data_IF_746716719027
#
_entry.id   IF_746716719027
#
_cell.length_a   1.000
_cell.length_b   1.000
_cell.length_c   1.000
_cell.angle_alpha   90.00
_cell.angle_beta   90.00
_cell.angle_gamma   90.00
#
_symmetry.space_group_name_H-M   'P 1'
#
loop_
_entity.id
_entity.type
_entity.pdbx_description
1 polymer ?
#
# COMPACT_ATOMS: atom_id res chain seq x y z
N UNK A 1 23.32 0.05 -6.33
CA UNK A 1 24.34 0.93 -6.58
C UNK A 1 22.90 2.20 -7.37
N UNK A 2 22.54 3.40 -6.73
CA UNK A 2 22.49 4.16 -7.26
C UNK A 2 22.98 5.50 -8.35
N UNK A 3 23.09 4.49 -9.74
CA UNK A 3 23.57 5.98 -10.45
C UNK A 3 22.71 7.36 -10.35
N UNK A 4 23.42 8.14 -9.61
CA UNK A 4 22.80 9.85 -9.78
C UNK A 4 23.37 10.56 -10.73
N UNK A 5 22.60 11.44 -11.56
CA UNK A 5 23.12 11.78 -12.69
C UNK A 5 22.77 13.39 -11.90
N UNK A 6 23.98 13.87 -11.41
CA UNK A 6 24.52 15.29 -11.38
C UNK A 6 23.20 16.33 -10.79
N UNK A 7 22.91 15.93 -9.62
CA UNK A 7 22.23 17.56 -9.11
C UNK A 7 21.97 17.35 -7.96
N UNK A 8 23.07 16.46 -7.21
CA UNK A 8 22.79 16.34 -5.33
C UNK A 8 23.49 16.97 -4.62
N UNK A 9 22.49 17.97 -3.77
CA UNK A 9 23.67 18.73 -2.61
C UNK A 9 24.60 18.13 -1.60
N UNK A 10 25.49 18.23 -2.42
CA UNK A 10 26.66 17.57 -1.78
C UNK A 10 26.77 18.10 0.31
N UNK A 11 26.77 18.23 1.43
CA UNK A 11 27.17 18.50 2.49
C UNK A 11 28.40 17.81 2.90
N UNK A 12 29.21 18.49 3.39
CA UNK A 12 30.20 18.16 3.98
C UNK A 12 30.77 18.08 5.42
N UNK A 13 30.32 17.24 6.08
CA UNK A 13 30.79 17.00 7.56
C UNK A 13 32.19 16.35 7.99
N UNK A 14 32.80 17.86 8.35
CA UNK A 14 34.23 16.70 9.08
C UNK A 14 34.18 17.00 10.30
N UNK A 15 34.03 15.58 11.07
CA UNK A 15 34.03 15.36 12.24
C UNK A 15 35.81 14.99 12.82
N UNK A 16 36.67 15.78 13.54
CA UNK A 16 37.51 15.76 14.27
C UNK A 16 38.26 14.35 14.73
N UNK A 17 37.85 13.19 14.68
CA UNK A 17 38.72 12.03 15.16
C UNK A 17 39.05 11.21 13.86
N UNK A 18 40.51 10.66 14.38
CA UNK A 18 41.42 10.28 13.29
C UNK A 18 40.69 8.84 12.48
N UNK A 19 39.26 9.07 11.42
CA UNK A 19 38.63 8.32 11.68
C UNK A 19 38.34 8.67 9.64
N UNK A 20 38.05 7.73 8.70
CA UNK A 20 37.75 7.93 7.55
C UNK A 20 36.55 8.61 7.21
N UNK A 21 37.03 9.46 6.54
CA UNK A 21 36.03 10.58 5.75
C UNK A 21 34.76 10.14 5.23
N UNK A 22 33.58 10.03 5.87
CA UNK A 22 32.19 9.40 5.34
C UNK A 22 31.66 10.84 4.96
N UNK A 23 31.39 10.61 3.72
CA UNK A 23 30.84 11.44 3.13
C UNK A 23 29.33 10.84 3.07
N UNK A 24 28.08 12.52 3.39
CA UNK A 24 27.39 12.15 3.35
C UNK A 24 26.03 12.71 2.49
N UNK A 25 25.29 12.10 2.06
CA UNK A 25 24.10 12.77 0.91
C UNK A 25 22.93 12.89 1.41
N UNK A 26 22.23 13.66 1.56
CA UNK A 26 20.84 13.73 1.63
C UNK A 26 19.92 14.14 0.58
N UNK A 27 18.64 13.06 0.34
CA UNK A 27 17.91 13.63 -0.53
C UNK A 27 16.71 13.88 -0.19
N UNK A 28 15.92 14.53 -0.87
CA UNK A 28 14.46 15.08 -0.28
C UNK A 28 13.84 13.84 -0.69
N UNK A 29 12.73 13.23 -0.20
CA UNK A 29 11.85 12.27 -0.95
C UNK A 29 11.33 12.52 -1.66
N UNK A 30 10.38 13.36 -2.11
CA UNK A 30 9.39 13.88 -3.33
C UNK A 30 10.20 13.61 -4.50
N UNK A 31 12.00 14.38 -4.01
CA UNK A 31 12.69 14.27 -5.42
C UNK A 31 13.33 13.37 -5.25
N UNK A 32 13.47 12.11 -4.47
CA UNK A 32 13.78 10.67 -4.70
C UNK A 32 12.59 9.84 -5.38
N UNK A 33 11.48 10.16 -4.85
CA UNK A 33 10.13 9.21 -5.65
C UNK A 33 9.92 9.68 -7.32
N UNK A 34 10.20 11.30 -7.73
CA UNK A 34 9.84 11.42 -8.80
C UNK A 34 11.03 10.94 -10.00
N UNK A 35 12.42 11.06 -9.08
CA UNK A 35 12.91 10.68 -9.75
C UNK A 35 13.24 8.73 -10.05
N UNK A 36 12.85 8.16 -9.49
CA UNK A 36 12.84 7.02 -9.19
C UNK A 36 11.45 6.71 -10.80
N UNK A 37 10.44 7.05 -10.66
CA UNK A 37 9.24 7.05 -11.03
C UNK A 37 9.34 7.82 -12.79
N UNK A 38 10.26 8.29 -12.72
CA UNK A 38 10.81 8.88 -14.27
C UNK A 38 12.35 7.96 -14.80
N UNK A 39 12.11 7.24 -13.91
CA UNK A 39 13.40 6.31 -14.36
C UNK A 39 14.72 7.13 -14.39
N UNK A 40 14.98 8.56 -13.84
CA UNK A 40 16.23 8.83 -13.88
C UNK A 40 17.03 8.21 -12.72
N UNK A 41 16.46 7.14 -11.89
CA UNK A 41 16.90 6.87 -11.03
C UNK A 41 16.63 5.46 -11.16
N UNK A 42 17.55 4.64 -10.70
CA UNK A 42 17.09 3.26 -10.25
C UNK A 42 17.68 2.27 -9.21
N UNK A 43 16.58 1.82 -8.30
CA UNK A 43 17.06 1.21 -7.28
C UNK A 43 17.31 -0.33 -7.62
N UNK A 44 18.88 -0.56 -7.46
CA UNK A 44 19.01 -1.85 -8.07
C UNK A 44 18.96 -3.15 -7.23
N UNK A 45 18.49 -2.75 -5.55
CA UNK A 45 18.44 -3.67 -4.44
C UNK A 45 17.29 -2.96 -3.49
N UNK A 46 15.54 -2.88 -4.73
CA UNK A 46 14.92 -2.23 -3.50
C UNK A 46 14.47 -2.80 -2.17
N UNK A 47 14.16 -3.86 -1.97
CA UNK A 47 14.23 -4.24 -0.57
C UNK A 47 14.95 -3.93 0.53
N UNK A 48 16.29 -4.25 -0.21
CA UNK A 48 17.29 -4.35 1.05
C UNK A 48 17.38 -2.38 1.57
N UNK A 49 17.60 -1.76 0.11
CA UNK A 49 17.66 -0.37 0.85
C UNK A 49 16.18 0.36 0.78
N UNK A 50 14.97 -0.06 0.76
CA UNK A 50 14.07 0.57 1.35
C UNK A 50 13.99 0.58 2.41
N UNK A 51 14.52 -1.32 2.97
CA UNK A 51 14.29 -1.58 4.34
C UNK A 51 15.06 -0.92 5.29
N UNK A 52 16.70 -0.48 4.74
CA UNK A 52 17.63 0.25 5.43
C UNK A 52 16.96 2.12 5.51
N UNK A 53 16.56 2.46 4.74
CA UNK A 53 15.83 3.78 4.42
C UNK A 53 14.28 4.15 5.21
N UNK A 54 13.90 3.14 5.50
CA UNK A 54 12.46 2.96 6.44
C UNK A 54 12.84 2.96 7.59
N UNK A 55 13.89 1.82 7.45
CA UNK A 55 13.94 1.69 9.16
C UNK A 55 14.84 2.53 10.21
N UNK A 56 14.97 2.22 11.44
CA UNK A 56 15.28 2.67 12.82
C UNK A 56 16.35 4.03 11.79
N UNK A 57 17.55 3.35 11.48
CA UNK A 57 19.05 4.07 11.33
C UNK A 57 18.54 5.60 10.35
N UNK A 58 17.46 5.03 9.48
CA UNK A 58 17.04 5.70 8.06
C UNK A 58 18.09 6.76 7.27
N UNK A 59 19.00 5.90 7.01
CA UNK A 59 20.33 5.92 5.90
C UNK A 59 20.94 4.46 5.72
N UNK A 60 21.53 4.20 4.82
CA UNK A 60 22.20 3.16 3.61
C UNK A 60 23.43 3.64 3.70
N UNK A 61 24.45 2.81 3.72
CA UNK A 61 25.96 2.95 3.50
C UNK A 61 26.41 2.64 2.25
N UNK A 62 26.53 2.79 1.08
CA UNK A 62 27.08 2.60 -0.67
C UNK A 62 28.31 3.16 -0.61
N UNK A 63 29.14 2.41 -1.23
CA UNK A 63 30.63 3.08 -1.29
C UNK A 63 31.36 3.82 -0.23
N UNK A 64 30.90 3.67 1.03
CA UNK A 64 31.81 4.40 1.69
C UNK A 64 30.87 5.91 2.06
N UNK A 65 29.33 6.18 1.03
CA UNK A 65 28.67 7.05 1.46
C UNK A 65 27.33 6.67 2.57
N UNK A 66 27.20 7.68 3.07
CA UNK A 66 25.61 7.93 3.98
C UNK A 66 24.85 8.17 2.83
N UNK A 67 23.78 7.72 2.59
CA UNK A 67 22.55 8.10 1.77
C UNK A 67 21.55 7.96 2.86
N UNK A 68 21.09 9.31 3.03
CA UNK A 68 20.12 9.33 3.71
C UNK A 68 18.46 9.92 3.16
N UNK A 69 17.23 9.66 3.34
CA UNK A 69 16.54 10.40 2.73
C UNK A 69 15.55 11.08 3.75
N UNK A 70 14.75 12.26 3.81
CA UNK A 70 14.36 12.84 4.42
C UNK A 70 13.29 13.53 3.52
N UNK A 71 11.80 13.46 4.86
CA UNK A 71 10.53 14.30 4.18
C UNK A 71 10.73 15.56 3.97
N UNK A 72 11.01 16.11 3.23
CA UNK A 72 10.91 17.68 2.46
C UNK A 72 9.08 18.15 2.80
N UNK A 73 9.69 19.78 2.80
CA UNK A 73 8.34 20.58 3.18
C UNK A 73 6.96 19.61 2.03
N UNK A 74 7.59 19.97 0.71
CA UNK A 74 6.79 20.26 -0.32
C UNK A 74 6.32 18.65 -0.73
N UNK A 75 6.53 16.97 0.05
CA UNK A 75 5.93 15.93 -0.11
C UNK A 75 5.14 16.36 1.12
N UNK A 76 5.36 17.01 2.30
CA UNK A 76 4.67 17.62 3.48
C UNK A 76 3.09 18.30 3.22
N UNK A 77 3.26 18.89 2.42
CA UNK A 77 1.97 19.23 2.16
C UNK A 77 1.29 18.95 0.96
N UNK A 78 1.87 18.06 0.54
CA UNK A 78 1.00 17.92 -0.45
C UNK A 78 0.27 16.09 0.14
N UNK A 79 0.88 15.57 1.18
CA UNK A 79 0.15 14.45 1.67
C UNK A 79 -0.76 15.13 2.63
N UNK A 80 -0.89 16.11 3.16
CA UNK A 80 -1.59 17.11 4.16
C UNK A 80 -3.09 17.11 3.52
N UNK A 81 -2.44 18.17 1.99
CA UNK A 81 -3.47 18.88 1.37
C UNK A 81 -4.38 17.48 0.75
N UNK A 82 -3.82 16.30 0.63
CA UNK A 82 -4.56 15.20 0.16
C UNK A 82 -5.68 14.53 0.85
N UNK A 83 -4.24 14.72 2.81
CA UNK A 83 -5.25 13.86 3.45
C UNK A 83 -6.72 15.20 4.35
N UNK A 84 -6.59 15.87 4.61
CA UNK A 84 -7.34 16.80 4.13
C UNK A 84 -8.46 17.09 3.58
N UNK A 85 -8.45 16.93 1.97
CA UNK A 85 -8.90 17.08 1.16
C UNK A 85 -9.98 15.89 1.29
N UNK A 86 -9.79 14.82 1.57
CA UNK A 86 -10.46 13.26 1.82
C UNK A 86 -11.27 13.20 2.78
N UNK A 87 -11.00 14.02 4.01
CA UNK A 87 -11.82 14.38 5.22
C UNK A 87 -12.81 15.69 4.94
N UNK A 88 -12.28 16.21 4.29
CA UNK A 88 -13.63 18.06 4.19
C UNK A 88 -14.06 17.74 2.40
N UNK A 89 -13.97 16.55 1.54
CA UNK A 89 -14.32 16.65 0.33
C UNK A 89 -14.37 15.34 0.23
N UNK A 90 -15.03 14.05 0.93
CA UNK A 90 -14.67 12.48 0.72
C UNK A 90 -15.24 12.45 -0.68
N UNK A 91 -14.36 11.77 -1.73
CA UNK A 91 -15.49 11.65 -3.15
C UNK A 91 -16.23 10.62 -2.80
N UNK A 92 -17.41 10.85 -3.97
CA UNK A 92 -18.41 9.84 -3.84
C UNK A 92 -18.40 8.70 -4.10
N UNK A 93 -18.39 8.04 -2.82
CA UNK A 93 -18.03 6.60 -2.44
C UNK A 93 -19.72 5.86 -2.70
N UNK A 94 -19.48 4.80 -3.56
CA UNK A 94 -20.94 3.72 -3.38
C UNK A 94 -20.50 2.82 -2.55
N UNK A 95 -21.27 2.50 -1.75
CA UNK A 95 -21.09 2.04 -1.15
C UNK A 95 -21.85 0.44 -0.91
N UNK A 96 -23.05 0.57 -1.59
CA UNK A 96 -23.80 -0.68 -2.45
C UNK A 96 -22.72 -1.15 -3.64
N UNK A 97 -22.10 -0.62 -4.53
CA UNK A 97 -20.90 -1.44 -5.64
C UNK A 97 -19.84 -1.91 -5.00
N UNK A 98 -19.67 -1.00 -3.72
CA UNK A 98 -18.35 -1.71 -3.06
C UNK A 98 -18.68 -3.05 -2.43
N UNK A 99 -19.70 -2.81 -1.66
CA UNK A 99 -20.28 -4.49 -1.05
C UNK A 99 -20.24 -5.42 -1.65
N UNK A 100 -21.02 -4.81 -3.11
CA UNK A 100 -21.76 -5.87 -4.08
C UNK A 100 -20.12 -6.89 -4.89
N UNK A 101 -19.26 -5.44 -5.01
CA UNK A 101 -18.13 -6.17 -5.76
C UNK A 101 -17.31 -7.24 -4.78
N UNK A 102 -17.32 -7.53 -2.87
CA UNK A 102 -16.72 -8.14 -2.30
C UNK A 102 -17.47 -8.94 -2.59
N UNK A 103 -18.76 -8.99 -2.60
CA UNK A 103 -19.36 -10.73 -3.20
C UNK A 103 -19.14 -11.09 -4.08
N UNK A 104 -19.13 -9.89 -5.65
CA UNK A 104 -19.21 -10.81 -6.87
C UNK A 104 -17.76 -10.62 -7.39
N UNK A 105 -16.58 -10.56 -6.98
CA UNK A 105 -15.64 -11.10 -7.25
C UNK A 105 -15.46 -12.39 -7.11
N UNK A 106 -16.13 -13.13 -8.12
CA UNK A 106 -15.06 -14.54 -8.75
C UNK A 106 -14.28 -14.07 -9.80
N UNK A 107 -13.56 -15.45 -9.52
CA UNK A 107 -12.04 -14.95 -9.73
C UNK A 107 -11.19 -14.44 -10.88
N UNK A 108 -12.05 -14.06 -11.56
CA UNK A 108 -11.65 -13.68 -13.05
C UNK A 108 -11.03 -12.85 -13.93
N UNK A 109 -11.26 -11.79 -12.97
CA UNK A 109 -10.67 -10.20 -13.28
C UNK A 109 -9.63 -9.21 -12.65
N UNK A 110 -9.60 -9.59 -11.37
CA UNK A 110 -7.97 -9.38 -10.46
C UNK A 110 -6.73 -9.24 -11.04
N UNK A 111 -6.68 -9.13 -12.20
CA UNK A 111 -5.43 -8.73 -13.05
C UNK A 111 -4.39 -7.61 -12.48
N UNK A 112 -4.85 -6.89 -10.60
CA UNK A 112 -3.96 -6.12 -9.99
C UNK A 112 -3.80 -6.83 -8.64
N UNK A 113 -4.63 -8.15 -8.27
CA UNK A 113 -3.91 -8.99 -7.32
C UNK A 113 -3.75 -10.47 -7.59
N UNK A 114 -2.75 -10.54 -8.37
CA UNK A 114 -2.33 -11.78 -8.75
C UNK A 114 -1.94 -12.82 -7.78
N UNK A 115 -3.03 -13.20 -6.92
CA UNK A 115 -2.82 -14.38 -5.97
C UNK A 115 -2.61 -15.93 -6.48
N UNK A 116 -1.28 -15.65 -6.86
CA UNK A 116 -0.84 -17.07 -7.99
C UNK A 116 -0.58 -18.26 -6.41
N UNK A 117 -1.70 -18.62 -5.93
CA UNK A 117 -2.03 -19.76 -4.90
C UNK A 117 -2.44 -21.01 -6.25
N UNK A 118 -1.87 -21.03 -7.12
CA UNK A 118 -1.87 -22.57 -7.51
C UNK A 118 -0.31 -23.07 -7.15
N UNK A 119 0.19 -24.17 -6.55
CA UNK A 119 0.92 -24.85 -6.51
C UNK A 119 1.44 -25.49 -7.72
N UNK A 120 2.79 -24.69 -8.69
CA UNK A 120 3.51 -25.12 -9.13
C UNK A 120 4.35 -26.70 -8.52
N UNK A 121 3.45 -27.73 -8.48
CA UNK A 121 4.18 -28.89 -8.32
C UNK A 121 3.89 -29.41 -9.80
N UNK A 122 5.07 -29.45 -10.19
CA UNK A 122 5.10 -30.25 -11.29
C UNK A 122 5.00 -31.56 -11.14
N UNK A 123 4.12 -32.06 -11.20
CA UNK A 123 3.62 -33.65 -10.80
C UNK A 123 3.25 -33.96 -12.64
N UNK A 124 4.37 -35.07 -12.61
CA UNK A 124 3.82 -35.78 -13.89
C UNK A 124 2.75 -36.70 -13.42
N UNK A 125 2.04 -36.86 -14.47
CA UNK A 125 0.98 -37.66 -14.96
C UNK A 125 0.76 -38.76 -13.75
N UNK A 126 -1.11 -38.14 -13.44
CA UNK A 126 -1.66 -39.04 -12.57
C UNK A 126 -3.30 -38.79 -13.00
N UNK A 127 -3.87 -40.11 -14.24
CA UNK A 127 -5.27 -40.42 -14.44
C UNK A 127 -5.92 -40.69 -13.71
N UNK A 128 -7.19 -40.13 -13.86
CA UNK A 128 -8.69 -40.95 -12.53
C UNK A 128 -8.78 -40.24 -11.43
N UNK A 129 -9.03 -39.73 -11.04
CA UNK A 129 -9.98 -39.26 -9.90
C UNK A 129 -11.05 -38.21 -10.13
N UNK A 130 -12.64 -38.76 -10.91
CA UNK A 130 -13.46 -37.98 -10.51
C UNK A 130 -14.19 -37.95 -8.96
N UNK A 131 -13.36 -36.50 -8.60
CA UNK A 131 -13.85 -36.12 -7.01
C UNK A 131 -14.68 -35.15 -7.24
N UNK A 132 -15.97 -35.31 -6.87
CA UNK A 132 -17.45 -34.38 -6.93
C UNK A 132 -16.73 -33.06 -5.91
N UNK A 133 -15.95 -32.11 -6.71
CA UNK A 133 -15.42 -31.15 -5.87
C UNK A 133 -16.72 -30.03 -5.47
N UNK A 134 -16.96 -30.21 -4.17
CA UNK A 134 -17.95 -29.05 -3.20
C UNK A 134 -16.70 -28.29 -3.88
N UNK A 135 -16.86 -27.34 -4.11
CA UNK A 135 -16.39 -25.91 -4.13
C UNK A 135 -16.70 -24.94 -3.04
N UNK A 136 -16.26 -25.39 -1.54
CA UNK A 136 -15.74 -24.03 -0.94
C UNK A 136 -16.46 -23.01 -1.20
N UNK A 137 -17.47 -22.15 -1.43
CA UNK A 137 -17.76 -21.14 -1.99
C UNK A 137 -16.49 -20.00 -0.49
N UNK A 138 -16.10 -19.25 -1.20
CA UNK A 138 -14.65 -18.77 -0.71
C UNK A 138 -15.57 -17.62 0.08
N UNK A 139 -15.26 -17.47 1.44
CA UNK A 139 -15.99 -16.54 2.30
C UNK A 139 -15.82 -14.74 1.99
N UNK A 140 -16.53 -14.05 1.56
CA UNK A 140 -16.34 -12.86 1.17
C UNK A 140 -15.82 -12.32 1.74
N UNK A 141 -15.12 -11.05 1.19
CA UNK A 141 -13.91 -10.69 1.50
C UNK A 141 -14.08 -9.06 1.37
N UNK A 142 -13.81 -8.35 2.15
CA UNK A 142 -13.26 -7.12 1.96
C UNK A 142 -12.05 -5.99 2.65
N UNK A 143 -11.68 -5.08 1.79
CA UNK A 143 -10.43 -4.49 1.93
C UNK A 143 -10.96 -2.43 2.41
N UNK A 144 -10.96 -2.78 3.67
CA UNK A 144 -11.53 -1.15 4.20
C UNK A 144 -10.31 0.15 3.76
N UNK A 145 -9.43 -0.48 3.67
CA UNK A 145 -8.19 0.29 3.11
C UNK A 145 -9.25 1.15 1.71
N UNK A 146 -9.76 0.97 1.09
CA UNK A 146 -10.52 1.71 0.14
C UNK A 146 -12.44 2.13 0.41
N UNK A 147 -11.89 2.33 1.82
CA UNK A 147 -13.13 2.95 2.66
C UNK A 147 -12.80 4.02 3.22
N UNK A 148 -13.73 5.59 2.98
CA UNK A 148 -13.09 6.63 3.39
C UNK A 148 -13.49 6.60 4.99
N UNK A 149 -12.54 7.21 5.80
CA UNK A 149 -12.38 7.07 7.47
C UNK A 149 -14.44 7.76 7.71
N UNK A 150 -14.57 8.96 7.27
CA UNK A 150 -16.11 9.44 7.36
C UNK A 150 -17.37 8.12 7.39
N UNK A 151 -17.43 7.17 6.35
CA UNK A 151 -18.39 6.24 5.66
C UNK A 151 -18.32 5.19 6.49
N UNK A 152 -16.74 4.51 7.42
CA UNK A 152 -16.84 3.34 8.10
C UNK A 152 -18.01 2.97 8.61
N UNK A 153 -18.39 3.88 9.15
CA UNK A 153 -19.43 3.18 10.19
C UNK A 153 -20.87 3.06 9.08
N UNK A 154 -21.25 3.62 8.21
CA UNK A 154 -22.26 3.21 7.10
C UNK A 154 -22.40 2.19 6.76
N UNK A 155 -20.56 1.71 6.12
CA UNK A 155 -19.97 0.21 5.13
C UNK A 155 -20.76 -1.11 6.20
N UNK A 156 -20.09 -0.52 7.30
CA UNK A 156 -20.53 -1.35 8.76
C UNK A 156 -22.28 -1.76 8.92
N UNK A 157 -23.44 -0.66 8.88
CA UNK A 157 -24.45 -0.99 9.14
C UNK A 157 -24.93 -1.30 7.84
N UNK A 158 -24.38 -0.99 6.88
CA UNK A 158 -25.04 -1.69 5.61
C UNK A 158 -24.59 -3.14 5.35
N UNK A 159 -23.25 -3.82 5.36
CA UNK A 159 -22.53 -4.40 5.65
C UNK A 159 -23.51 -5.87 6.33
N UNK A 160 -24.22 -5.35 7.59
CA UNK A 160 -24.87 -5.75 8.98
C UNK A 160 -26.46 -6.30 8.08
N UNK A 161 -26.74 -5.34 7.23
CA UNK A 161 -28.43 -5.26 7.13
C UNK A 161 -28.47 -6.22 5.96
N UNK A 162 -26.36 -6.11 4.84
CA UNK A 162 -27.32 -7.52 3.64
C UNK A 162 -26.67 -8.28 4.00
N UNK A 163 -26.12 -9.10 5.20
CA UNK A 163 -25.58 -10.09 5.43
C UNK A 163 -26.58 -10.85 5.71
N UNK A 164 -26.92 -12.30 5.38
CA UNK A 164 -27.58 -13.55 6.30
C UNK A 164 -27.09 -13.48 7.71
N UNK A 165 -28.18 -14.08 8.48
CA UNK A 165 -27.53 -14.45 10.04
C UNK A 165 -26.51 -15.83 10.02
N UNK A 166 -25.71 -15.54 10.69
CA UNK A 166 -24.42 -16.06 10.99
C UNK A 166 -23.64 -16.60 9.55
N UNK A 167 -23.39 -15.24 9.00
CA UNK A 167 -22.46 -15.18 7.89
C UNK A 167 -21.20 -15.36 8.11
N UNK A 168 -20.04 -15.37 7.88
CA UNK A 168 -19.11 -14.80 8.01
C UNK A 168 -18.42 -13.93 6.70
N UNK A 169 -18.15 -12.85 7.28
CA UNK A 169 -17.07 -11.95 5.84
C UNK A 169 -15.60 -12.07 6.67
N UNK A 170 -14.55 -11.76 6.30
CA UNK A 170 -13.19 -11.53 6.19
C UNK A 170 -13.21 -9.72 6.01
N UNK A 171 -12.60 -8.91 6.83
CA UNK A 171 -12.50 -7.79 6.45
C UNK A 171 -10.64 -7.95 6.85
N UNK A 172 -10.05 -7.05 5.80
CA UNK A 172 -8.68 -6.17 5.87
C UNK A 172 -8.67 -4.70 6.02
N UNK A 173 -7.33 -4.61 6.80
CA UNK A 173 -7.16 -3.83 7.21
C UNK A 173 -6.05 -3.07 7.48
N UNK A 174 -5.33 -2.30 6.46
CA UNK A 174 -3.90 -1.67 7.35
C UNK A 174 -4.22 -0.69 8.48
N UNK A 175 -3.11 -0.90 9.15
CA UNK A 175 -3.11 0.50 10.30
C UNK A 175 -1.46 0.93 10.28
N UNK A 176 -1.58 2.18 10.43
CA UNK A 176 0.06 2.76 10.66
C UNK A 176 0.71 2.37 12.63
N UNK A 177 1.57 2.10 12.48
CA UNK A 177 2.14 1.24 13.90
C UNK A 177 2.85 2.28 14.19
N UNK A 178 1.89 3.30 14.95
CA UNK A 178 2.68 4.73 15.77
C UNK A 178 1.97 5.21 17.26
N UNK A 179 2.96 5.34 18.10
CA UNK A 179 1.89 5.86 19.14
C UNK A 179 1.58 7.32 19.08
N UNK A 180 0.34 7.20 19.97
CA UNK A 180 -0.83 8.21 19.98
C UNK A 180 -1.33 9.79 19.25
N UNK A 181 -2.82 9.50 19.04
CA UNK A 181 -3.46 10.02 18.29
C UNK A 181 -3.42 11.62 17.56
N UNK A 182 -1.97 12.24 17.85
CA UNK A 182 -2.12 13.50 17.73
C UNK A 182 -0.94 14.23 17.74
N UNK A 183 0.04 14.10 18.22
CA UNK A 183 1.88 14.57 17.87
C UNK A 183 1.89 13.85 16.48
N UNK A 184 1.27 13.30 15.58
CA UNK A 184 1.76 11.49 14.59
C UNK A 184 1.50 12.72 13.42
N UNK A 185 0.51 13.48 13.06
CA UNK A 185 0.46 13.76 11.53
C UNK A 185 1.33 15.07 11.32
N UNK A 186 2.30 15.05 11.99
CA UNK A 186 3.56 15.92 11.34
C UNK A 186 5.05 15.30 11.34
N UNK A 187 5.17 14.10 11.75
CA UNK A 187 6.15 13.38 12.03
C UNK A 187 6.67 12.76 10.76
N UNK A 188 7.50 12.66 10.21
CA UNK A 188 7.83 12.10 8.84
C UNK A 188 7.19 10.75 8.70
N UNK A 189 7.39 10.01 9.84
CA UNK A 189 6.77 8.75 10.02
C UNK A 189 5.43 8.33 9.16
N UNK A 190 4.61 9.75 9.14
CA UNK A 190 3.02 9.62 9.03
C UNK A 190 3.50 9.74 7.62
N UNK A 191 4.16 10.73 6.61
CA UNK A 191 4.35 11.33 5.59
C UNK A 191 5.12 9.87 4.73
N UNK A 192 5.93 8.93 5.08
CA UNK A 192 6.65 7.88 4.71
C UNK A 192 5.70 6.74 4.91
N UNK A 193 4.49 6.65 5.45
CA UNK A 193 3.59 5.57 5.43
C UNK A 193 2.18 5.83 4.58
N UNK A 194 2.41 7.23 4.17
CA UNK A 194 1.51 7.79 3.35
C UNK A 194 1.56 7.50 2.30
N UNK A 195 2.58 6.90 1.59
CA UNK A 195 3.35 7.12 0.07
C UNK A 195 2.67 5.57 -0.96
N UNK A 196 1.84 4.95 -0.15
CA UNK A 196 1.17 3.72 -0.71
C UNK A 196 0.12 4.23 -1.12
N UNK A 197 -0.44 4.84 -0.20
CA UNK A 197 -2.04 5.41 -0.36
C UNK A 197 -1.89 6.37 -0.78
N UNK A 198 -0.78 7.53 -1.78
CA UNK A 198 -1.34 8.07 -2.27
C UNK A 198 -1.99 8.49 -3.52
N UNK A 199 -3.24 8.76 -4.16
CA UNK A 199 -3.56 8.41 -5.76
C UNK A 199 -2.30 8.43 -7.01
N UNK A 200 -2.56 7.72 -8.03
CA UNK A 200 -1.76 7.42 -9.36
C UNK A 200 -1.21 8.78 -9.57
N UNK A 201 -0.50 8.96 -10.14
CA UNK A 201 0.43 10.24 -10.61
C UNK A 201 0.14 11.69 -9.68
N UNK A 202 0.17 11.19 -8.47
CA UNK A 202 0.53 12.35 -7.13
C UNK A 202 1.29 13.55 -7.82
N UNK A 203 2.86 13.00 -7.96
CA UNK A 203 3.86 13.72 -7.78
C UNK A 203 4.03 14.12 -9.54
N UNK A 204 3.13 13.51 -10.27
CA UNK A 204 2.93 14.38 -11.82
C UNK A 204 2.40 15.38 -12.54
N UNK A 205 2.11 16.04 -11.38
CA UNK A 205 1.13 17.47 -11.42
C UNK A 205 1.73 18.36 -12.37
N UNK A 206 2.98 18.04 -12.54
CA UNK A 206 3.70 19.67 -13.42
C UNK A 206 3.25 19.66 -14.59
N UNK A 207 2.81 18.17 -15.32
CA UNK A 207 2.92 17.89 -17.03
C UNK A 207 1.57 17.97 -17.37
N UNK A 208 0.49 17.30 -16.95
CA UNK A 208 -0.93 17.19 -18.02
C UNK A 208 -1.82 18.36 -17.57
N UNK A 209 -2.16 19.19 -18.69
CA UNK A 209 -3.09 19.83 -18.24
C UNK A 209 -4.25 19.49 -19.18
N UNK A 210 -4.11 18.77 -19.63
CA UNK A 210 -4.93 18.34 -20.70
C UNK A 210 -5.81 16.91 -20.49
N UNK A 211 -5.17 16.22 -19.49
CA UNK A 211 -5.61 14.79 -18.98
C UNK A 211 -7.34 14.94 -18.96
N UNK A 212 -8.02 15.84 -19.30
CA UNK A 212 -9.84 16.07 -18.84
C UNK A 212 -9.90 14.40 -18.85
N UNK A 213 -10.54 14.12 -17.73
CA UNK A 213 -12.43 13.01 -17.36
C UNK A 213 -11.46 11.12 -17.54
N UNK A 214 -9.83 11.15 -16.90
CA UNK A 214 -9.63 9.87 -16.80
C UNK A 214 -10.54 9.47 -15.74
N UNK A 215 -11.28 8.41 -16.06
CA UNK A 215 -11.76 7.69 -15.08
C UNK A 215 -11.74 7.43 -13.79
N UNK A 216 -12.50 8.07 -12.77
CA UNK A 216 -12.30 7.99 -10.99
C UNK A 216 -11.54 6.44 -11.00
N UNK A 217 -10.10 6.72 -10.57
CA UNK A 217 -9.57 5.63 -10.38
C UNK A 217 -10.80 4.59 -9.10
N UNK A 218 -11.75 3.86 -9.47
CA UNK A 218 -12.21 3.17 -8.16
C UNK A 218 -11.45 2.30 -7.08
N UNK A 219 -9.92 2.36 -7.52
CA UNK A 219 -9.39 1.62 -6.80
C UNK A 219 -8.26 2.77 -6.22
N UNK A 220 -8.68 3.85 -6.03
CA UNK A 220 -7.85 4.68 -4.96
C UNK A 220 -8.07 4.36 -3.57
N UNK A 221 -6.69 3.35 -2.65
CA UNK A 221 -6.67 4.11 -1.20
C UNK A 221 -6.79 4.95 -0.61
N UNK A 222 -7.90 5.03 0.53
CA UNK A 222 -8.11 5.92 1.60
C UNK A 222 -6.94 6.04 2.63
N UNK A 223 -6.85 7.38 3.31
CA UNK A 223 -6.39 7.79 4.55
C UNK A 223 -6.64 6.75 5.79
N UNK A 224 -7.69 5.78 5.88
CA UNK A 224 -8.09 4.74 6.65
C UNK A 224 -6.98 4.05 7.55
N UNK A 225 -6.51 3.43 6.27
CA UNK A 225 -4.68 3.16 6.90
C UNK A 225 -3.85 3.78 7.99
N UNK A 226 -3.78 5.30 7.98
CA UNK A 226 -3.27 5.89 9.05
C UNK A 226 -3.85 6.65 9.89
N UNK A 227 -4.83 6.80 9.95
CA UNK A 227 -5.58 7.30 10.58
C UNK A 227 -6.68 6.02 12.05
N UNK A 228 -6.94 5.02 11.13
CA UNK A 228 -7.77 4.27 11.34
C UNK A 228 -6.76 2.87 13.05
N UNK A 229 -7.23 3.04 13.93
CA UNK A 229 -6.96 1.89 15.01
C UNK A 229 -7.54 0.48 15.09
N UNK A 230 -6.93 -0.43 14.90
CA UNK A 230 -7.38 -1.83 14.93
C UNK A 230 -8.69 -2.05 16.04
N UNK A 231 -8.62 -1.14 17.32
CA UNK A 231 -9.45 -0.72 18.13
C UNK A 231 -10.88 -0.15 17.93
N UNK A 232 -10.30 0.73 16.90
CA UNK A 232 -11.64 1.68 16.63
C UNK A 232 -12.60 0.71 15.93
N UNK A 233 -11.94 -0.14 14.84
CA UNK A 233 -12.34 -0.19 13.96
C UNK A 233 -13.40 -1.82 14.59
N UNK A 234 -12.81 -2.34 15.47
CA UNK A 234 -13.88 -3.52 16.47
C UNK A 234 -14.87 -2.79 17.36
N UNK A 235 -14.67 -1.53 17.77
CA UNK A 235 -15.38 -1.00 18.25
C UNK A 235 -16.92 -0.38 17.69
N UNK A 236 -16.49 -0.16 16.52
CA UNK A 236 -17.38 0.67 15.32
C UNK A 236 -18.46 -0.81 15.20
N UNK A 237 -17.42 -2.15 14.88
CA UNK A 237 -17.82 -3.64 14.38
C UNK A 237 -18.83 -3.93 15.60
N UNK A 238 -18.19 -3.74 16.72
CA UNK A 238 -19.20 -4.15 17.95
C UNK A 238 -20.60 -3.68 18.49
N UNK A 239 -20.79 -2.10 17.66
CA UNK A 239 -21.64 -0.98 18.73
C UNK A 239 -22.64 -1.70 18.56
N UNK A 240 -23.24 -0.98 19.54
CA UNK A 240 -24.87 -1.64 18.99
C UNK A 240 -26.32 -1.51 17.94
N UNK A 241 -25.84 -0.60 17.33
CA UNK A 241 -26.59 -0.50 15.78
C UNK A 241 -26.55 -1.42 14.65
N UNK A 242 -25.35 -2.40 14.82
CA UNK A 242 -24.79 -3.29 14.02
C UNK A 242 -23.61 -4.05 14.58
N UNK A 243 -24.28 -5.26 16.03
CA UNK A 243 -23.22 -5.91 16.59
C UNK A 243 -22.83 -7.23 15.49
N UNK A 244 -21.66 -7.07 15.24
CA UNK A 244 -20.88 -8.46 14.81
C UNK A 244 -20.23 -8.99 16.08
N UNK A 245 -20.27 -10.50 15.95
CA UNK A 245 -19.14 -11.13 16.75
C UNK A 245 -17.77 -11.23 16.02
N UNK A 246 -16.76 -10.51 16.91
CA UNK A 246 -16.02 -10.74 16.23
C UNK A 246 -15.31 -11.94 16.47
N UNK A 247 -14.71 -12.85 15.79
CA UNK A 247 -14.14 -14.44 15.89
C UNK A 247 -12.72 -14.09 15.38
N UNK A 248 -12.09 -13.65 14.72
CA UNK A 248 -10.51 -13.55 14.99
C UNK A 248 -10.06 -12.00 14.50
N UNK A 249 -8.96 -11.73 14.78
CA UNK A 249 -8.30 -10.56 14.30
C UNK A 249 -6.69 -10.85 14.48
N UNK A 250 -6.10 -11.21 13.12
CA UNK A 250 -4.99 -11.96 12.96
C UNK A 250 -3.57 -10.58 12.46
N UNK A 251 -2.32 -10.36 12.67
CA UNK A 251 -1.60 -9.78 12.48
C UNK A 251 -0.75 -10.59 10.84
N UNK A 252 -1.29 -10.13 9.46
CA UNK A 252 -1.30 -10.53 8.27
C UNK A 252 -0.29 -10.00 7.69
N UNK A 253 0.60 -8.96 8.45
CA UNK A 253 1.91 -8.00 8.10
C UNK A 253 3.00 -8.81 7.16
N UNK A 254 3.41 -10.02 7.51
CA UNK A 254 4.06 -10.76 6.90
C UNK A 254 3.82 -11.43 5.53
N UNK A 255 2.46 -12.10 5.54
CA UNK A 255 1.79 -12.70 4.16
C UNK A 255 1.52 -11.73 3.19
N UNK A 256 1.02 -10.35 3.75
CA UNK A 256 0.80 -8.91 2.63
C UNK A 256 2.20 -8.94 2.37
N UNK A 257 3.12 -8.85 2.94
CA UNK A 257 4.66 -8.11 2.40
C UNK A 257 4.92 -9.31 0.95
N UNK A 258 5.18 -10.32 1.64
CA UNK A 258 5.14 -11.42 0.67
C UNK A 258 4.29 -11.33 -0.83
N UNK A 259 3.17 -11.20 -0.51
CA UNK A 259 1.88 -10.87 -1.51
C UNK A 259 2.53 -9.93 -2.47
N UNK A 260 2.92 -8.70 -1.89
CA UNK A 260 3.29 -7.41 -2.48
C UNK A 260 4.50 -7.43 -3.56
N UNK A 261 5.65 -8.52 -3.31
CA UNK A 261 6.72 -8.96 -3.52
C UNK A 261 6.13 -9.76 -4.95
N UNK A 262 5.23 -10.77 -4.50
CA UNK A 262 4.65 -11.42 -5.61
C UNK A 262 4.12 -10.77 -7.26
N UNK A 263 3.68 -9.43 -6.39
CA UNK A 263 2.84 -8.20 -7.41
C UNK A 263 4.52 -7.72 -8.00
N UNK A 264 5.26 -7.42 -7.04
CA UNK A 264 6.46 -6.64 -8.00
C UNK A 264 7.24 -7.56 -9.22
N UNK A 265 7.24 -8.85 -8.20
CA UNK A 265 7.59 -9.84 -9.57
C UNK A 265 6.83 -9.78 -10.63
N UNK A 266 5.77 -10.13 -10.78
CA UNK A 266 4.74 -10.10 -11.89
C UNK A 266 4.66 -8.59 -13.03
N UNK A 267 5.02 -7.77 -12.27
CA UNK A 267 4.94 -6.35 -13.03
C UNK A 267 6.56 -5.98 -13.60
N UNK A 268 7.56 -7.03 -13.13
CA UNK A 268 8.90 -6.83 -13.85
C UNK A 268 8.88 -8.45 -14.83
N UNK A 269 8.65 -9.47 -14.44
CA UNK A 269 9.35 -11.03 -15.16
C UNK A 269 8.48 -11.19 -16.35
N UNK A 270 6.99 -10.83 -15.52
CA UNK A 270 5.69 -11.00 -16.40
C UNK A 270 5.57 -10.24 -17.78
N UNK A 271 6.13 -10.45 -19.26
CA UNK A 271 6.07 -9.25 -20.02
C UNK A 271 3.85 -8.86 -20.54
N UNK A 272 3.56 -9.77 -19.96
CA UNK A 272 1.96 -9.36 -20.14
C UNK A 272 1.67 -8.46 -19.23
N UNK A 273 1.49 -8.74 -17.72
CA UNK A 273 1.34 -8.16 -17.28
C UNK A 273 1.80 -6.67 -17.04
N UNK A 274 3.26 -6.43 -17.05
CA UNK A 274 3.96 -5.36 -17.66
C UNK A 274 3.31 -4.86 -18.82
N UNK A 275 3.37 -5.35 -20.06
CA UNK A 275 3.08 -4.45 -21.55
C UNK A 275 1.08 -4.14 -20.85
N UNK A 276 0.44 -4.72 -20.45
CA UNK A 276 -1.01 -4.48 -20.23
C UNK A 276 -0.92 -3.26 -19.29
N UNK A 277 0.01 -3.28 -17.92
CA UNK A 277 0.14 -1.97 -17.25
C UNK A 277 0.52 -0.53 -18.10
N UNK A 278 1.48 -0.92 -18.66
CA UNK A 278 2.14 0.22 -19.51
C UNK A 278 1.25 0.64 -20.34
N UNK A 279 0.22 -0.15 -20.89
CA UNK A 279 -0.94 0.52 -22.13
C UNK A 279 -1.82 1.19 -21.54
N UNK A 280 -1.95 1.03 -20.14
CA UNK A 280 -3.29 1.48 -18.93
C UNK A 280 -3.10 2.77 -18.54
N UNK A 281 -1.46 2.89 -18.08
CA UNK A 281 -1.46 4.06 -17.12
C UNK A 281 0.05 4.43 -17.88
N UNK A 282 0.65 4.20 -19.03
CA UNK A 282 1.90 4.54 -18.94
C UNK A 282 2.89 3.90 -18.38
N UNK A 283 4.70 4.17 -19.03
CA UNK A 283 5.70 3.66 -18.30
C UNK A 283 6.14 4.29 -16.76
N UNK A 284 5.84 5.40 -16.53
CA UNK A 284 5.85 5.80 -15.42
C UNK A 284 4.74 5.36 -14.07
N UNK A 285 3.45 5.39 -14.82
CA UNK A 285 2.39 4.92 -14.20
C UNK A 285 2.43 3.02 -14.01
N UNK A 286 3.15 2.60 -14.53
CA UNK A 286 3.83 1.34 -14.13
C UNK A 286 4.89 1.18 -13.26
N UNK A 287 6.08 1.94 -13.64
CA UNK A 287 7.06 2.47 -12.24
C UNK A 287 6.39 2.91 -11.23
N UNK A 288 5.57 4.02 -10.90
CA UNK A 288 5.16 4.07 -9.96
C UNK A 288 4.22 2.68 -9.20
N UNK A 289 3.36 1.83 -9.64
CA UNK A 289 2.93 0.92 -9.14
C UNK A 289 3.83 0.03 -8.52
N UNK A 290 4.55 -0.57 -9.17
CA UNK A 290 6.15 -1.49 -8.97
C UNK A 290 6.94 -0.84 -8.02
N UNK A 291 7.02 0.92 -6.94
CA UNK A 291 7.80 1.41 -6.01
C UNK A 291 6.89 1.08 -5.18
N UNK A 292 5.80 1.52 -5.38
CA UNK A 292 4.42 1.59 -3.96
C UNK A 292 3.91 0.16 -3.56
N UNK A 293 4.38 -0.89 -4.55
CA UNK A 293 4.37 -2.19 -3.63
C UNK A 293 5.51 -2.57 -3.06
N UNK A 294 6.66 -2.12 -3.42
CA UNK A 294 8.05 -2.40 -2.86
C UNK A 294 7.98 -1.53 -1.68
N UNK A 295 7.73 -0.20 -1.74
CA UNK A 295 6.93 0.53 -0.59
C UNK A 295 6.64 0.21 0.59
N UNK A 296 5.78 -0.28 0.48
CA UNK A 296 4.30 -1.15 1.65
C UNK A 296 4.87 -2.04 2.14
N UNK A 297 6.21 -3.10 1.13
CA UNK A 297 6.39 -4.42 2.12
C UNK A 297 7.11 -4.00 2.62
N UNK A 298 8.48 -2.87 2.68
CA UNK A 298 9.27 -2.59 3.31
C UNK A 298 8.62 -1.97 4.82
N UNK A 299 7.45 -0.93 4.31
CA UNK A 299 7.01 -0.51 5.68
C UNK A 299 6.10 -1.80 6.85
N UNK A 300 5.79 -2.86 6.01
CA UNK A 300 5.35 -3.80 6.99
C UNK A 300 6.41 -4.26 7.23
N UNK A 301 7.67 -4.59 6.45
CA UNK A 301 8.89 -5.46 7.04
C UNK A 301 9.44 -4.74 8.34
N UNK A 302 9.64 -3.62 8.20
CA UNK A 302 9.88 -2.67 9.57
C UNK A 302 9.13 -2.52 10.29
N UNK A 303 7.68 -2.64 10.42
CA UNK A 303 6.61 -2.99 11.41
C UNK A 303 5.97 -1.47 11.30
N UNK A 304 6.25 -0.29 10.29
CA UNK A 304 6.15 1.12 10.28
C UNK A 304 4.41 0.78 9.92
N UNK A 305 3.84 -0.27 9.01
CA UNK A 305 2.43 -0.51 8.86
C UNK A 305 2.09 -1.56 9.54
N UNK A 306 1.39 -1.59 10.04
CA UNK A 306 0.67 -3.70 10.01
C UNK A 306 -0.35 -4.23 9.11
N UNK A 307 -0.78 -5.17 8.80
CA UNK A 307 -2.31 -5.53 7.83
C UNK A 307 -2.87 -6.66 8.83
N UNK A 308 -4.07 -6.56 9.25
CA UNK A 308 -5.29 -7.36 9.95
C UNK A 308 -5.67 -8.00 9.20
N UNK A 309 -6.37 -9.30 9.27
CA UNK A 309 -7.10 -10.03 8.59
C UNK A 309 -8.39 -10.21 10.25
N UNK A 310 -9.31 -9.42 9.70
CA UNK A 310 -10.56 -9.18 11.05
C UNK A 310 -11.39 -10.41 10.56
N UNK A 311 -12.31 -11.77 11.04
CA UNK A 311 -13.27 -12.43 10.48
C UNK A 311 -13.98 -12.33 11.32
N UNK A 312 -15.26 -11.42 10.78
CA UNK A 312 -16.22 -11.64 11.46
C UNK A 312 -17.69 -12.26 11.41
N UNK A 313 -18.82 -11.97 12.54
CA UNK A 313 -19.66 -13.09 12.25
C UNK A 313 -20.86 -11.96 12.63
N UNK A 314 -22.51 -12.24 11.52
CA UNK A 314 -23.49 -11.54 12.31
C UNK A 314 -24.51 -12.56 12.89
#
# INVERSE_FOLDING_TARGET
MLEVSSCCCVSHFCSSSAGALVFAISIPLSVLWRDLVSGTVELRDPERILHALLGVDRFTLVDGWRISVYVDVDLWKSVLVWFMSERLFPAVFQIDEFIAGAYMRLPSSSLLFYSRSEHYATSENCPCHSSNAHELAQPASLDLDFVPHTLLEQVFRRLHALLPKNAHITLYLTTRTAPTMMKSVFDSSFALAALPFLPSGFFALSRRKNASRRNHDLSARTSLALTASLHHVIENLSSRASPFTLISAEDVSATRSDELRGVEEALQCDRRVRADTIARCGVEGWREAYLRAEWEAALLDVGALRRWKIVIRK
#
